data_IF_848170947507
#
_entry.id   IF_848170947507
#
_cell.length_a   1.000
_cell.length_b   1.000
_cell.length_c   1.000
_cell.angle_alpha   90.00
_cell.angle_beta   90.00
_cell.angle_gamma   90.00
#
_symmetry.space_group_name_H-M   'P 1'
#
loop_
_entity.id
_entity.type
_entity.pdbx_description
1 polymer ?
#
# COMPACT_ATOMS: atom_id res chain seq x y z
N UNK A 1 27.62 23.66 -5.85
CA UNK A 1 26.87 24.21 -4.65
C UNK A 1 25.87 22.72 -4.52
N UNK A 2 26.23 22.14 -3.93
CA UNK A 2 25.90 20.47 -3.41
C UNK A 2 24.74 20.80 -2.20
N UNK A 3 23.42 20.67 -1.83
CA UNK A 3 22.45 20.33 -0.92
C UNK A 3 23.13 18.97 -0.20
N UNK A 4 23.98 19.27 1.02
CA UNK A 4 23.63 17.97 1.76
C UNK A 4 22.26 17.54 2.52
N UNK A 5 21.41 16.60 1.96
CA UNK A 5 20.07 16.50 2.82
C UNK A 5 20.39 15.76 4.62
N UNK A 6 21.16 16.48 5.57
CA UNK A 6 20.83 15.68 6.66
C UNK A 6 19.73 16.18 7.50
N UNK A 7 18.41 15.40 7.57
CA UNK A 7 17.52 15.50 7.97
C UNK A 7 17.27 14.18 9.34
N UNK A 8 18.30 14.20 9.96
CA UNK A 8 18.19 13.48 11.40
C UNK A 8 18.04 14.69 12.32
N UNK A 9 16.37 15.36 12.45
CA UNK A 9 16.11 16.59 13.49
C UNK A 9 16.09 15.88 14.34
N UNK A 10 17.05 15.94 15.36
CA UNK A 10 17.06 15.86 16.43
C UNK A 10 15.19 16.47 17.56
N UNK A 11 14.58 15.63 18.38
CA UNK A 11 13.57 16.36 18.75
C UNK A 11 13.82 17.09 20.02
N UNK A 12 13.46 18.25 20.07
CA UNK A 12 13.18 19.57 20.81
C UNK A 12 13.34 19.18 22.59
N UNK A 13 13.84 18.92 23.80
CA UNK A 13 13.64 18.99 24.97
C UNK A 13 12.36 18.46 25.81
N UNK A 14 11.34 19.25 25.39
CA UNK A 14 9.89 19.20 25.46
C UNK A 14 9.28 17.53 25.00
N UNK A 15 9.17 17.41 23.46
CA UNK A 15 8.64 16.58 23.29
C UNK A 15 9.63 14.93 23.41
N UNK A 16 11.38 15.21 23.97
CA UNK A 16 11.60 14.17 24.35
C UNK A 16 10.73 13.61 25.94
N UNK A 17 10.94 14.43 26.25
CA UNK A 17 9.71 14.40 27.49
C UNK A 17 8.55 14.45 27.50
N UNK A 18 8.00 14.39 26.65
CA UNK A 18 6.62 13.77 26.61
C UNK A 18 6.78 12.35 25.75
N UNK A 19 7.55 11.99 25.19
CA UNK A 19 7.68 10.84 24.65
C UNK A 19 8.21 9.78 25.66
N UNK A 20 9.17 10.30 26.90
CA UNK A 20 9.57 9.28 28.24
C UNK A 20 8.68 9.64 29.31
N UNK A 21 7.40 10.12 29.39
CA UNK A 21 6.51 9.60 29.50
C UNK A 21 4.77 9.28 28.98
N UNK A 22 5.29 8.87 28.03
CA UNK A 22 3.90 8.06 27.28
C UNK A 22 4.15 6.78 28.34
N UNK A 23 3.03 6.32 28.54
CA UNK A 23 2.99 4.86 29.10
C UNK A 23 2.54 3.82 28.06
N UNK A 24 3.45 3.23 27.50
CA UNK A 24 3.26 2.14 26.31
C UNK A 24 2.60 0.96 27.02
N UNK A 25 2.98 0.87 28.49
CA UNK A 25 2.29 -0.29 29.02
C UNK A 25 0.93 -0.40 28.64
N UNK A 26 -0.20 -0.09 28.34
CA UNK A 26 -1.74 0.00 28.30
C UNK A 26 -1.72 -0.22 26.29
N UNK A 27 -0.79 -0.76 25.67
CA UNK A 27 -0.84 -1.75 24.25
C UNK A 27 -1.92 -2.71 24.65
N UNK A 28 -2.24 -3.28 23.94
CA UNK A 28 -3.28 -4.63 24.42
C UNK A 28 -2.07 -5.70 23.61
N UNK A 29 -1.08 -5.61 24.33
CA UNK A 29 -0.12 -6.40 24.04
C UNK A 29 0.70 -7.25 24.95
N UNK A 30 -0.29 -7.57 25.96
CA UNK A 30 0.23 -8.50 27.28
C UNK A 30 0.25 -10.20 26.78
N UNK A 31 1.61 -10.23 26.40
CA UNK A 31 2.66 -11.65 26.44
C UNK A 31 4.11 -12.06 27.00
N UNK A 32 3.95 -11.72 27.89
CA UNK A 32 5.30 -12.30 28.70
C UNK A 32 6.20 -12.02 29.21
N UNK A 33 6.20 -10.52 29.89
CA UNK A 33 7.90 -10.26 30.64
C UNK A 33 8.15 -11.91 31.80
N UNK A 34 9.09 -12.67 31.01
CA UNK A 34 9.91 -13.68 31.74
C UNK A 34 10.18 -14.51 30.96
N UNK A 35 11.59 -14.43 30.53
CA UNK A 35 12.72 -15.03 29.91
C UNK A 35 13.83 -14.14 30.33
N UNK A 36 14.93 -14.52 31.31
CA UNK A 36 16.30 -14.74 30.95
C UNK A 36 17.30 -14.45 29.99
N UNK A 37 18.22 -12.98 29.72
CA UNK A 37 19.46 -13.35 29.24
C UNK A 37 19.66 -14.77 28.71
N UNK A 38 19.45 -14.72 27.18
CA UNK A 38 20.52 -15.08 26.33
C UNK A 38 20.49 -14.50 25.00
N UNK A 39 21.04 -13.99 23.94
CA UNK A 39 21.46 -13.39 22.95
C UNK A 39 19.88 -13.58 22.16
N UNK A 40 19.75 -12.53 22.40
CA UNK A 40 18.07 -12.13 21.26
C UNK A 40 18.96 -11.36 19.90
N UNK A 41 18.49 -12.83 19.08
CA UNK A 41 18.27 -12.70 17.70
C UNK A 41 17.16 -11.98 17.94
N UNK A 42 16.98 -10.23 17.44
CA UNK A 42 16.00 -9.48 17.44
C UNK A 42 14.92 -10.29 16.41
N UNK A 43 14.06 -10.60 16.99
CA UNK A 43 12.74 -11.39 16.66
C UNK A 43 12.28 -9.85 15.72
N UNK A 44 11.91 -10.25 14.40
CA UNK A 44 11.22 -9.62 13.76
C UNK A 44 9.75 -9.10 14.27
N UNK A 45 9.64 -8.27 14.82
CA UNK A 45 8.36 -7.78 15.08
C UNK A 45 6.99 -8.08 14.35
N UNK A 46 6.04 -8.68 14.97
CA UNK A 46 4.76 -9.50 14.96
C UNK A 46 4.00 -8.28 13.70
N UNK A 47 4.24 -6.92 13.69
CA UNK A 47 3.58 -6.05 12.52
C UNK A 47 4.51 -6.12 11.24
N UNK A 48 5.62 -6.15 11.23
CA UNK A 48 6.64 -6.36 10.10
C UNK A 48 6.47 -7.90 9.74
N UNK A 49 5.63 -8.86 10.22
CA UNK A 49 5.89 -9.79 9.66
C UNK A 49 4.42 -9.58 9.13
N UNK A 50 3.53 -8.90 9.52
CA UNK A 50 2.26 -8.41 8.59
C UNK A 50 2.10 -7.57 7.56
N UNK A 51 3.18 -6.32 7.70
CA UNK A 51 3.47 -5.45 6.81
C UNK A 51 4.17 -6.58 5.57
N UNK A 52 4.69 -7.27 5.35
CA UNK A 52 5.53 -8.13 4.44
C UNK A 52 4.32 -8.93 4.10
N UNK A 53 3.58 -9.60 4.99
CA UNK A 53 2.69 -10.27 4.12
C UNK A 53 1.20 -9.36 3.74
N UNK A 54 0.72 -8.06 3.69
CA UNK A 54 -0.20 -7.19 3.36
C UNK A 54 0.47 -6.82 2.27
N UNK A 55 1.88 -6.70 2.18
CA UNK A 55 2.66 -5.91 1.13
C UNK A 55 2.99 -6.80 -0.49
N UNK A 56 2.53 -7.99 -0.44
CA UNK A 56 2.29 -9.08 -1.45
C UNK A 56 1.27 -9.08 -1.84
N UNK A 57 0.53 -8.55 -1.06
CA UNK A 57 -1.04 -8.44 -1.49
C UNK A 57 -1.69 -7.41 -1.61
N UNK A 58 -0.93 -6.29 -1.67
CA UNK A 58 -1.35 -5.10 -2.14
C UNK A 58 -0.57 -4.40 -2.82
N UNK A 59 -1.50 -3.53 -4.27
CA UNK A 59 -0.23 -2.88 -4.64
C UNK A 59 -0.16 -0.93 -4.17
N UNK A 60 1.18 -1.10 -3.74
CA UNK A 60 1.45 0.33 -3.48
C UNK A 60 0.32 1.95 -4.34
N UNK A 61 0.92 1.23 -5.46
CA UNK A 61 0.40 2.43 -6.43
C UNK A 61 -1.04 2.52 -6.39
N UNK A 62 -1.76 1.18 -6.44
CA UNK A 62 -3.50 0.98 -6.42
C UNK A 62 -3.78 1.80 -5.01
N UNK A 63 -2.89 1.64 -4.06
CA UNK A 63 -3.28 2.57 -2.77
C UNK A 63 -3.79 3.84 -3.00
N UNK A 64 -2.52 4.34 -3.34
CA UNK A 64 -2.38 5.92 -3.80
C UNK A 64 -3.35 6.19 -5.07
N UNK A 65 -3.73 5.55 -5.95
CA UNK A 65 -4.72 6.12 -6.82
C UNK A 65 -6.36 5.54 -6.21
N UNK A 66 -6.25 4.76 -5.43
CA UNK A 66 -7.76 4.57 -4.58
C UNK A 66 -8.09 5.96 -3.39
N UNK A 67 -6.84 6.96 -3.02
CA UNK A 67 -7.20 7.85 -2.54
C UNK A 67 -7.48 9.15 -3.30
N UNK A 68 -6.90 9.17 -4.83
CA UNK A 68 -6.59 10.14 -6.09
C UNK A 68 -8.27 9.95 -6.45
N UNK A 69 -8.62 8.84 -7.02
CA UNK A 69 -10.11 8.44 -7.46
C UNK A 69 -11.54 9.09 -6.72
N UNK A 70 -11.50 9.92 -5.38
CA UNK A 70 -11.61 9.70 -4.26
C UNK A 70 -11.79 11.26 -4.63
N UNK A 71 -10.98 12.16 -4.54
CA UNK A 71 -10.89 13.24 -5.06
C UNK A 71 -10.84 14.14 -6.75
N UNK A 72 -10.80 13.09 -7.79
CA UNK A 72 -10.84 13.46 -9.03
C UNK A 72 -11.70 12.08 -10.12
N UNK A 73 -12.92 12.73 -9.59
CA UNK A 73 -13.67 12.07 -10.73
C UNK A 73 -13.47 11.90 -11.84
N UNK A 74 -13.07 12.77 -12.71
CA UNK A 74 -12.85 12.00 -13.87
C UNK A 74 -11.60 10.92 -14.38
N UNK A 75 -10.97 11.11 -13.21
CA UNK A 75 -9.73 10.01 -13.38
C UNK A 75 -9.91 8.74 -12.77
N UNK A 76 -11.37 8.85 -12.23
CA UNK A 76 -11.55 7.62 -12.27
C UNK A 76 -12.77 7.31 -13.28
N UNK A 77 -13.34 7.77 -13.95
CA UNK A 77 -14.02 7.47 -15.42
C UNK A 77 -12.91 6.64 -16.48
N UNK A 78 -11.73 7.36 -16.36
CA UNK A 78 -10.78 7.21 -17.08
C UNK A 78 -10.14 5.84 -17.30
N UNK A 79 -10.16 5.88 -15.87
CA UNK A 79 -9.56 4.17 -15.31
C UNK A 79 -10.77 2.85 -15.78
N UNK A 80 -12.05 3.52 -15.09
CA UNK A 80 -13.15 2.48 -15.61
C UNK A 80 -13.41 2.14 -17.10
N UNK A 81 -13.19 3.25 -18.01
CA UNK A 81 -12.98 2.89 -19.48
C UNK A 81 -12.02 1.72 -20.25
N UNK A 82 -10.75 2.35 -19.09
CA UNK A 82 -9.51 1.58 -19.44
C UNK A 82 -9.84 0.43 -19.23
N UNK A 83 -10.07 -0.09 -18.05
CA UNK A 83 -10.32 -1.46 -17.43
C UNK A 83 -11.84 -2.16 -18.35
N UNK A 84 -12.72 -1.31 -18.89
CA UNK A 84 -13.36 -2.35 -19.75
C UNK A 84 -13.11 -2.02 -20.72
N UNK A 85 -12.04 -1.99 -21.08
CA UNK A 85 -11.69 -2.27 -22.64
C UNK A 85 -10.41 -3.37 -22.61
N UNK A 86 -9.57 -3.59 -21.63
CA UNK A 86 -9.00 -4.70 -21.77
C UNK A 86 -9.89 -5.48 -21.00
N UNK A 87 -11.10 -5.42 -19.90
CA UNK A 87 -11.48 -6.58 -20.02
C UNK A 87 -12.55 -6.99 -21.11
N UNK A 88 -12.79 -6.76 -21.87
CA UNK A 88 -13.62 -6.95 -22.97
C UNK A 88 -12.52 -7.55 -24.11
N UNK A 89 -11.24 -7.11 -24.27
CA UNK A 89 -9.91 -7.83 -25.06
C UNK A 89 -9.37 -9.51 -23.63
N UNK A 90 -9.79 -9.35 -22.58
CA UNK A 90 -9.34 -10.54 -21.96
C UNK A 90 -10.83 -11.29 -21.56
N UNK A 91 -12.18 -11.26 -22.13
CA UNK A 91 -13.20 -11.57 -22.28
C UNK A 91 -13.74 -11.82 -20.79
N UNK A 92 -13.35 -10.53 -20.08
CA UNK A 92 -14.31 -10.46 -18.81
C UNK A 92 -15.47 -9.74 -19.28
N UNK A 93 -16.58 -10.28 -19.81
CA UNK A 93 -18.03 -10.15 -19.58
C UNK A 93 -18.79 -9.33 -18.43
N UNK A 94 -18.30 -9.15 -17.07
CA UNK A 94 -19.19 -8.52 -16.21
C UNK A 94 -18.63 -6.99 -16.33
N UNK A 95 -17.06 -6.57 -16.41
CA UNK A 95 -16.39 -5.78 -15.68
C UNK A 95 -16.80 -4.71 -17.29
N UNK A 96 -18.08 -4.27 -17.71
CA UNK A 96 -18.66 -2.95 -18.19
C UNK A 96 -18.89 -2.20 -17.58
N UNK A 97 -19.16 -0.83 -17.76
CA UNK A 97 -18.83 0.75 -17.37
C UNK A 97 -20.27 0.85 -16.23
N UNK A 98 -20.98 0.03 -16.33
CA UNK A 98 -22.73 0.07 -15.74
C UNK A 98 -22.09 -0.59 -14.52
N UNK A 99 -21.08 -1.63 -14.24
CA UNK A 99 -21.22 -2.42 -12.88
C UNK A 99 -19.42 -1.59 -12.27
N UNK A 100 -18.83 -1.07 -13.22
CA UNK A 100 -17.49 -0.25 -12.68
C UNK A 100 -17.85 1.20 -11.98
N UNK A 101 -18.88 1.26 -12.36
CA UNK A 101 -19.68 2.82 -11.51
C UNK A 101 -20.40 2.47 -10.38
N UNK A 102 -20.71 0.70 -10.10
CA UNK A 102 -21.13 1.12 -8.90
C UNK A 102 -19.84 0.35 -7.92
N UNK A 103 -18.75 -0.10 -8.45
CA UNK A 103 -17.29 -0.33 -7.89
C UNK A 103 -16.77 0.64 -7.13
N UNK A 104 -16.42 -0.16 -5.88
CA UNK A 104 -15.66 1.44 -4.89
C UNK A 104 -14.52 1.50 -5.27
N UNK A 105 -13.87 2.66 -5.23
CA UNK A 105 -12.37 2.99 -5.33
C UNK A 105 -11.46 2.23 -5.40
N UNK A 106 -11.25 1.78 -4.35
CA UNK A 106 -10.94 0.77 -4.52
C UNK A 106 -10.75 -0.14 -5.52
N UNK A 107 -11.91 -1.27 -5.61
CA UNK A 107 -11.91 -2.18 -6.97
C UNK A 107 -11.21 -1.71 -8.52
N UNK A 108 -11.97 -0.70 -8.59
CA UNK A 108 -11.59 0.30 -9.88
C UNK A 108 -9.49 0.42 -9.57
N UNK A 109 -9.72 1.13 -8.80
CA UNK A 109 -7.84 0.83 -8.57
C UNK A 109 -7.16 -0.25 -9.07
N UNK A 110 -7.55 -1.31 -7.98
CA UNK A 110 -7.01 -2.33 -8.15
C UNK A 110 -7.03 -3.48 -9.68
N UNK A 111 -8.19 -3.22 -10.05
CA UNK A 111 -8.60 -3.60 -11.29
C UNK A 111 -7.80 -3.38 -12.75
N UNK A 112 -7.69 -1.72 -12.05
CA UNK A 112 -6.41 -0.78 -13.61
C UNK A 112 -5.18 -1.14 -13.07
N UNK A 113 -4.72 -1.25 -12.17
CA UNK A 113 -3.34 -1.92 -11.93
C UNK A 113 -3.04 -3.02 -12.33
N UNK A 114 -4.10 -4.02 -12.25
CA UNK A 114 -3.88 -5.61 -12.83
C UNK A 114 -3.89 -5.81 -13.94
N UNK A 115 -4.30 -4.64 -14.59
CA UNK A 115 -4.66 -4.54 -16.56
C UNK A 115 -3.51 -4.24 -16.74
N UNK A 116 -2.78 -3.40 -16.12
CA UNK A 116 -1.83 -2.57 -16.88
C UNK A 116 -0.20 -2.85 -16.47
N UNK A 117 -0.22 -3.96 -15.33
CA UNK A 117 1.09 -4.56 -15.34
C UNK A 117 0.79 -5.93 -16.34
N UNK A 118 -0.14 -6.71 -16.91
CA UNK A 118 -0.57 -7.33 -17.67
C UNK A 118 0.40 -6.93 -19.00
N UNK A 119 -0.21 -5.58 -19.35
CA UNK A 119 0.24 -5.20 -20.57
C UNK A 119 1.83 -4.52 -20.85
N UNK A 120 2.36 -4.16 -19.93
CA UNK A 120 4.07 -4.36 -19.51
C UNK A 120 4.28 -5.57 -19.66
N UNK A 121 3.92 -6.89 -19.00
CA UNK A 121 4.41 -8.00 -19.35
C UNK A 121 4.21 -8.63 -20.60
N UNK A 122 3.19 -8.11 -21.59
CA UNK A 122 3.43 -8.94 -22.81
C UNK A 122 4.14 -8.63 -24.11
N UNK A 123 3.94 -7.02 -23.37
CA UNK A 123 5.54 -6.41 -24.66
C UNK A 123 6.59 -7.06 -24.56
N UNK A 124 7.09 -7.14 -23.16
CA UNK A 124 8.60 -7.49 -23.15
C UNK A 124 8.74 -9.49 -23.92
N UNK A 125 7.61 -9.97 -23.89
CA UNK A 125 7.36 -11.30 -24.41
C UNK A 125 7.74 -11.40 -26.64
N UNK A 126 7.28 -9.97 -27.23
CA UNK A 126 7.20 -10.01 -28.10
C UNK A 126 8.25 -9.54 -29.04
N UNK A 127 9.03 -9.08 -27.88
CA UNK A 127 10.58 -8.10 -28.49
C UNK A 127 12.06 -9.69 -28.11
N UNK A 128 11.19 -10.58 -28.43
CA UNK A 128 12.42 -11.68 -28.43
C UNK A 128 12.63 -12.78 -29.89
#
# INVERSE_FOLDING_TARGET
MPCNGTLARSLPPSELKQLQSADFSNSEATANQEASRHTTALAVPPEQLLYENLKQKSHPASLHDQLMLMMKPSLRQEFASYISQQAAIAGYKTLVPANLEKASNLAVANLYWYFQVRDESEDEAVAV
#
